data_IF_346983920225
#
_entry.id   IF_346983920225
#
_cell.length_a   1.000
_cell.length_b   1.000
_cell.length_c   1.000
_cell.angle_alpha   90.00
_cell.angle_beta   90.00
_cell.angle_gamma   90.00
#
_symmetry.space_group_name_H-M   'P 1'
#
loop_
_entity.id
_entity.type
_entity.pdbx_description
1 polymer ?
#
# COMPACT_ATOMS: atom_id res chain seq x y z
N UNK A 1 -24.86 3.32 -6.06
CA UNK A 1 -24.01 3.69 -4.82
C UNK A 1 -23.22 2.39 -5.08
N UNK A 2 -21.63 3.03 -5.36
CA UNK A 2 -20.10 1.88 -5.18
C UNK A 2 -20.22 1.24 -4.29
N UNK A 3 -20.00 0.00 -3.33
CA UNK A 3 -18.91 -0.23 -2.92
C UNK A 3 -18.23 0.31 -2.41
N UNK A 4 -18.00 0.88 -0.95
CA UNK A 4 -16.61 1.47 -0.16
C UNK A 4 -16.56 0.32 0.30
N UNK A 5 -15.39 -0.16 -0.27
CA UNK A 5 -14.79 -1.29 0.44
C UNK A 5 -13.87 -0.39 1.48
N UNK A 6 -14.16 -0.14 3.05
CA UNK A 6 -13.89 -0.05 3.87
C UNK A 6 -14.75 1.13 5.37
N UNK A 7 -15.48 0.13 5.64
CA UNK A 7 -16.32 0.52 6.84
C UNK A 7 -15.18 0.08 8.18
N UNK A 8 -14.42 -1.02 8.00
CA UNK A 8 -13.39 -1.53 9.21
C UNK A 8 -11.77 -1.96 8.84
N UNK A 9 -11.60 -1.23 7.48
CA UNK A 9 -10.00 -0.96 7.73
C UNK A 9 -9.77 0.55 7.77
N UNK A 10 -9.40 0.78 9.34
CA UNK A 10 -8.49 1.70 9.50
C UNK A 10 -7.45 2.41 8.21
N UNK A 11 -7.27 3.45 7.84
CA UNK A 11 -6.69 3.88 6.88
C UNK A 11 -5.17 4.45 7.68
N UNK A 12 -5.18 4.65 8.37
CA UNK A 12 -4.02 4.78 9.50
C UNK A 12 -2.75 3.43 9.54
N UNK A 13 -3.79 1.99 9.81
CA UNK A 13 -3.40 0.88 9.98
C UNK A 13 -3.27 0.41 8.50
N UNK A 14 -3.86 0.62 7.46
CA UNK A 14 -3.12 0.17 6.40
C UNK A 14 -1.81 0.84 5.84
N UNK A 15 -1.54 2.14 5.99
CA UNK A 15 -0.46 3.21 5.83
C UNK A 15 0.59 2.60 5.88
N UNK A 16 0.20 2.19 7.46
CA UNK A 16 1.62 1.19 8.45
C UNK A 16 2.06 0.17 7.83
N UNK A 17 0.90 -0.35 7.77
CA UNK A 17 1.66 -1.74 7.23
C UNK A 17 2.11 -1.62 5.51
N UNK A 18 1.45 -0.92 4.86
CA UNK A 18 2.28 -0.91 3.40
C UNK A 18 3.44 -0.07 3.72
N UNK A 19 3.68 0.98 5.19
CA UNK A 19 5.26 1.32 5.02
C UNK A 19 6.11 0.36 5.43
N UNK A 20 5.89 -0.97 6.43
CA UNK A 20 6.86 -1.65 6.67
C UNK A 20 6.72 -2.58 5.80
N UNK A 21 6.21 -2.68 4.75
CA UNK A 21 6.16 -3.66 3.69
C UNK A 21 7.35 -3.54 2.66
N UNK A 22 7.42 -1.77 2.35
CA UNK A 22 8.12 -1.62 1.49
C UNK A 22 9.25 -1.34 2.27
N UNK A 23 9.47 -1.04 3.35
CA UNK A 23 11.15 -1.11 3.75
C UNK A 23 11.84 -3.08 4.17
N UNK A 24 10.86 -3.43 4.81
CA UNK A 24 10.81 -5.11 4.54
C UNK A 24 11.32 -5.42 2.99
N UNK A 25 11.52 -4.40 1.89
CA UNK A 25 11.71 -4.67 0.74
C UNK A 25 13.32 -4.29 0.42
N UNK A 26 13.30 -3.83 1.54
CA UNK A 26 14.84 -2.85 1.17
C UNK A 26 15.02 -1.72 1.17
N UNK A 27 13.92 -0.78 0.51
CA UNK A 27 13.59 0.62 0.40
C UNK A 27 13.81 1.32 1.47
N UNK A 28 14.86 2.66 1.19
CA UNK A 28 15.16 3.65 2.80
C UNK A 28 13.98 4.70 3.25
N UNK A 29 13.03 5.14 1.88
CA UNK A 29 12.04 5.53 1.82
C UNK A 29 10.89 5.16 0.96
N UNK A 30 10.01 5.95 1.36
CA UNK A 30 8.80 5.75 0.64
C UNK A 30 8.94 6.76 -0.47
N UNK A 31 9.73 7.82 -0.88
CA UNK A 31 10.23 8.88 -1.92
C UNK A 31 11.16 7.58 -2.76
N UNK A 32 12.33 6.99 -2.06
CA UNK A 32 13.16 5.50 -2.75
C UNK A 32 12.38 4.88 -3.56
N UNK A 33 11.63 4.18 -2.43
CA UNK A 33 10.64 3.16 -3.69
C UNK A 33 9.43 4.09 -5.04
N UNK A 34 8.92 4.73 -4.44
CA UNK A 34 8.25 5.65 -5.56
C UNK A 34 9.49 5.65 -7.00
N UNK A 35 10.64 6.40 -6.52
CA UNK A 35 11.35 6.14 -7.62
C UNK A 35 11.70 5.30 -8.36
N UNK A 36 11.86 4.33 -7.37
CA UNK A 36 12.85 2.78 -8.15
C UNK A 36 11.79 2.48 -8.76
N UNK A 37 10.90 2.28 -8.56
CA UNK A 37 9.87 0.82 -8.64
C UNK A 37 8.36 1.85 -9.04
N UNK A 38 8.00 2.61 -8.50
CA UNK A 38 6.61 3.01 -8.54
C UNK A 38 6.06 4.40 -9.39
N UNK A 39 7.25 4.35 -10.30
CA UNK A 39 6.94 6.54 -10.68
C UNK A 39 5.88 5.97 -11.67
N UNK A 40 5.79 5.19 -12.09
CA UNK A 40 5.27 5.11 -13.68
C UNK A 40 4.34 4.46 -13.48
N UNK A 41 3.76 4.12 -12.03
CA UNK A 41 2.32 3.15 -11.64
C UNK A 41 1.41 4.14 -10.80
N UNK A 42 1.94 4.97 -10.21
CA UNK A 42 1.07 5.27 -8.83
C UNK A 42 1.87 6.85 -8.58
N UNK A 43 1.23 8.12 -8.88
CA UNK A 43 1.96 9.68 -8.54
C UNK A 43 2.07 9.27 -6.96
N UNK A 44 3.22 10.11 -6.94
CA UNK A 44 4.11 10.01 -5.41
C UNK A 44 2.88 10.50 -4.22
N UNK A 45 2.26 11.71 -4.76
CA UNK A 45 1.15 12.85 -3.76
C UNK A 45 0.14 11.29 -3.81
N UNK A 46 -0.09 10.78 -4.03
CA UNK A 46 -1.03 9.62 -4.02
C UNK A 46 -0.72 8.13 -3.06
N UNK A 47 0.72 7.92 -3.74
CA UNK A 47 0.88 6.71 -2.50
C UNK A 47 1.47 7.56 -1.03
N UNK A 48 1.88 9.17 -1.14
CA UNK A 48 2.35 9.83 0.45
C UNK A 48 1.09 10.05 1.06
N UNK A 49 -0.37 9.99 0.32
CA UNK A 49 -1.38 10.43 1.00
C UNK A 49 -1.99 8.92 1.93
N UNK A 50 -1.99 8.17 1.05
CA UNK A 50 -1.92 6.63 1.26
C UNK A 50 -1.51 6.04 2.74
N UNK A 51 -0.08 6.25 2.77
CA UNK A 51 0.82 5.71 3.42
C UNK A 51 0.64 6.59 5.17
N UNK A 52 0.02 8.33 4.77
CA UNK A 52 -0.12 8.63 5.85
C UNK A 52 -1.89 8.57 6.42
N UNK A 53 -2.30 7.61 5.73
CA UNK A 53 -3.94 7.73 6.12
C UNK A 53 -4.91 8.57 6.05
N UNK A 54 -4.45 9.50 4.98
CA UNK A 54 -4.87 10.66 5.28
C UNK A 54 -6.11 10.73 3.78
N UNK A 55 -6.36 9.75 2.85
CA UNK A 55 -6.71 9.24 2.06
C UNK A 55 -7.23 7.80 2.00
N UNK A 56 -8.18 7.70 1.34
CA UNK A 56 -8.61 6.25 0.98
C UNK A 56 -7.98 5.91 -0.34
N UNK A 57 -7.88 4.31 -0.16
CA UNK A 57 -6.87 4.39 -1.59
C UNK A 57 -7.66 3.16 -2.29
N UNK A 58 -7.62 3.53 -3.69
CA UNK A 58 -8.36 2.52 -4.98
C UNK A 58 -7.83 1.02 -4.91
N UNK A 59 -8.21 -0.01 -5.30
CA UNK A 59 -7.98 -1.23 -5.69
C UNK A 59 -6.92 -0.93 -6.51
N UNK A 60 -7.21 -0.62 -7.73
CA UNK A 60 -6.27 -0.53 -8.98
C UNK A 60 -4.54 0.05 -8.23
N UNK A 61 -4.77 1.55 -7.52
CA UNK A 61 -3.82 2.18 -6.82
C UNK A 61 -2.78 0.51 -5.88
N UNK A 62 -3.84 -0.14 -4.96
CA UNK A 62 -3.23 -1.21 -3.65
C UNK A 62 -2.54 -2.04 -5.20
N UNK A 63 -2.84 -2.49 -6.54
CA UNK A 63 -2.45 -3.80 -7.27
C UNK A 63 -0.96 -2.69 -7.90
N UNK A 64 -1.23 -1.83 -7.67
CA UNK A 64 -0.43 -0.89 -8.67
C UNK A 64 1.22 -1.15 -7.75
N UNK A 65 0.92 -1.01 -5.95
CA UNK A 65 2.38 -0.89 -5.43
C UNK A 65 2.37 -2.52 -5.33
N UNK A 66 1.06 -3.13 -5.19
CA UNK A 66 1.70 -5.02 -5.41
C UNK A 66 2.55 -5.02 -6.41
N UNK A 67 2.27 -4.54 -7.57
CA UNK A 67 3.29 -4.61 -9.03
C UNK A 67 4.52 -4.19 -8.75
N UNK A 68 4.58 -2.84 -8.06
CA UNK A 68 5.93 -1.76 -7.51
C UNK A 68 7.07 -2.71 -7.00
N UNK A 69 6.18 -3.69 -5.72
CA UNK A 69 6.68 -4.05 -4.94
C UNK A 69 6.89 -5.67 -5.26
N UNK A 70 7.17 -6.10 -6.87
CA UNK A 70 7.19 -7.55 -7.36
C UNK A 70 6.47 -8.48 -6.49
N UNK A 71 5.34 -8.46 -6.29
CA UNK A 71 4.39 -9.21 -5.42
C UNK A 71 3.50 -9.63 -6.20
N UNK A 72 2.95 -11.03 -6.36
CA UNK A 72 1.91 -11.33 -6.77
C UNK A 72 0.39 -10.73 -5.75
N UNK A 73 -0.80 -10.31 -6.10
CA UNK A 73 -1.61 -9.76 -5.99
C UNK A 73 -2.52 -10.34 -4.52
N UNK A 74 -2.38 -11.73 -4.83
CA UNK A 74 -2.37 -12.72 -3.45
C UNK A 74 -1.59 -12.73 -2.20
N UNK A 75 0.06 -12.31 -2.24
CA UNK A 75 0.48 -12.70 -1.51
C UNK A 75 0.46 -11.13 -1.10
N UNK A 76 0.59 -10.33 -1.64
CA UNK A 76 -0.02 -8.83 -1.40
C UNK A 76 -1.13 -8.78 -0.09
N UNK A 77 -2.07 -9.11 -0.70
CA UNK A 77 -3.28 -9.26 0.48
C UNK A 77 -3.04 -9.88 1.53
N UNK A 78 -2.08 -10.98 1.55
CA UNK A 78 -1.85 -11.94 2.78
C UNK A 78 -1.18 -11.51 3.60
N UNK A 79 -0.37 -10.04 3.48
CA UNK A 79 0.72 -9.65 4.06
C UNK A 79 0.16 -8.46 5.12
N UNK A 80 -1.32 -8.50 4.83
CA UNK A 80 -2.22 -7.20 5.41
C UNK A 80 -3.18 -8.16 6.86
N UNK A 81 -3.37 -9.56 6.20
CA UNK A 81 -4.32 -10.23 6.44
C UNK A 81 -3.90 -10.87 8.00
N UNK A 82 -2.73 -11.11 7.93
CA UNK A 82 -2.34 -12.46 9.15
C UNK A 82 -1.75 -11.42 10.64
N UNK A 83 -2.15 -10.20 10.80
CA UNK A 83 -1.56 -9.20 12.16
C UNK A 83 -2.89 -9.22 12.88
N UNK A 84 -3.71 -9.97 12.20
CA UNK A 84 -5.63 -9.97 13.15
C UNK A 84 -5.61 -11.76 14.13
N UNK A 85 -4.57 -12.39 13.72
CA UNK A 85 -4.39 -13.63 14.62
C UNK A 85 -3.39 -13.92 15.26
N UNK A 86 -3.11 -13.24 16.29
CA UNK A 86 -1.75 -13.26 17.12
C UNK A 86 -2.23 -12.07 18.79
#
# INVERSE_FOLDING_TARGET
>A
MQPRIGKDIDKKQLGRELKDLIFAKGYTSIYDFHKKSAQDLISYTTLKQTISGRAGISLANLLNIAEALDMKPLEFFAAFSFKRIG
#
